data_IF_046788187465
#
_entry.id   IF_046788187465
#
_cell.length_a   1.000
_cell.length_b   1.000
_cell.length_c   1.000
_cell.angle_alpha   90.00
_cell.angle_beta   90.00
_cell.angle_gamma   90.00
#
_symmetry.space_group_name_H-M   'P 1'
#
loop_
_entity.id
_entity.type
_entity.pdbx_description
1 polymer ?
#
# COMPACT_ATOMS: atom_id res chain seq x y z
N UNK A 1 27.95 38.94 33.03
CA UNK A 1 27.73 37.50 32.10
C UNK A 1 27.05 36.54 32.39
N UNK A 2 25.04 36.45 32.20
CA UNK A 2 24.54 35.50 31.44
C UNK A 2 24.48 34.67 30.76
N UNK A 3 24.77 33.63 30.42
CA UNK A 3 24.32 32.70 29.29
C UNK A 3 22.56 32.61 28.70
N UNK A 4 22.31 32.97 28.20
CA UNK A 4 20.91 32.88 27.77
C UNK A 4 20.79 31.34 26.96
N UNK A 5 19.91 30.89 27.58
CA UNK A 5 19.29 29.72 26.98
C UNK A 5 18.43 29.38 25.98
N UNK A 6 18.66 29.39 24.87
CA UNK A 6 17.84 29.07 23.50
C UNK A 6 16.80 28.19 23.94
N UNK A 7 15.62 27.82 24.60
CA UNK A 7 15.21 26.52 24.43
C UNK A 7 14.43 26.82 23.11
N UNK A 8 14.70 25.37 21.77
CA UNK A 8 13.90 25.32 20.97
C UNK A 8 12.41 24.60 21.37
N UNK A 9 11.71 25.83 20.69
CA UNK A 9 10.02 25.13 20.74
C UNK A 9 10.01 23.77 19.76
N UNK A 10 9.28 23.07 20.18
CA UNK A 10 9.37 21.73 19.35
C UNK A 10 7.75 22.44 18.87
N UNK A 11 7.65 22.68 17.72
CA UNK A 11 5.97 22.45 17.40
C UNK A 11 5.51 21.07 17.15
N UNK A 12 4.59 20.64 18.37
CA UNK A 12 3.90 19.53 17.74
C UNK A 12 2.83 19.75 16.56
N UNK A 13 2.95 18.86 15.66
CA UNK A 13 2.10 18.44 14.85
C UNK A 13 0.95 17.72 15.49
N UNK A 14 -0.48 18.70 15.84
CA UNK A 14 -1.48 18.37 16.09
C UNK A 14 -2.02 17.84 14.64
N UNK A 15 -2.05 16.47 15.12
CA UNK A 15 -3.09 15.45 13.94
C UNK A 15 -4.72 15.36 14.52
N UNK A 16 -5.35 16.13 13.80
CA UNK A 16 -6.57 16.44 13.82
C UNK A 16 -6.88 14.66 13.17
N UNK A 17 -7.29 14.14 14.13
CA UNK A 17 -8.27 12.85 14.16
C UNK A 17 -9.68 13.06 13.59
N UNK A 18 -9.91 13.35 12.85
CA UNK A 18 -11.67 13.39 12.04
C UNK A 18 -12.53 11.74 12.24
N UNK A 19 -12.58 11.96 13.48
CA UNK A 19 -13.51 10.98 13.99
C UNK A 19 -14.88 10.96 13.00
N UNK A 20 -14.63 10.31 11.76
CA UNK A 20 -16.07 10.29 11.17
C UNK A 20 -16.97 9.37 11.93
N UNK A 21 -17.88 10.18 12.84
CA UNK A 21 -19.24 9.58 13.20
C UNK A 21 -20.13 8.31 11.87
N UNK A 22 -20.18 7.53 12.70
CA UNK A 22 -21.10 6.79 11.68
C UNK A 22 -22.27 7.47 11.91
N UNK A 23 -23.16 7.85 10.37
CA UNK A 23 -24.08 8.40 10.37
C UNK A 23 -24.43 6.46 10.28
N UNK A 24 -25.81 6.25 10.42
CA UNK A 24 -26.31 5.62 10.89
C UNK A 24 -27.55 5.28 9.34
N UNK A 25 -26.78 4.76 8.88
CA UNK A 25 -27.22 4.18 7.33
C UNK A 25 -28.97 2.81 7.41
N UNK A 26 -29.42 3.22 7.66
CA UNK A 26 -30.82 2.03 7.43
C UNK A 26 -30.25 1.09 7.01
N UNK A 27 -30.38 -0.39 7.82
CA UNK A 27 -29.92 -1.73 7.65
C UNK A 27 -30.60 -1.60 6.23
N UNK A 28 -30.25 -2.03 5.04
CA UNK A 28 -30.72 -2.42 4.15
C UNK A 28 -30.09 -3.69 3.74
N UNK A 29 -30.70 -4.37 3.11
CA UNK A 29 -30.76 -5.99 3.20
C UNK A 29 -28.98 -6.68 2.79
N UNK A 30 -29.03 -7.77 3.24
CA UNK A 30 -27.93 -7.93 3.20
C UNK A 30 -26.91 -7.93 2.03
N UNK A 31 -25.53 -7.57 2.53
CA UNK A 31 -24.53 -6.67 1.54
C UNK A 31 -24.40 -8.20 0.52
N UNK A 32 -24.37 -8.34 -0.76
CA UNK A 32 -23.96 -9.08 -1.63
C UNK A 32 -23.05 -9.81 -1.45
N UNK A 33 -22.74 -11.28 -1.74
CA UNK A 33 -21.93 -12.16 -1.29
C UNK A 33 -20.98 -11.53 -2.58
N UNK A 34 -19.79 -11.01 -2.04
CA UNK A 34 -18.87 -9.68 -2.58
C UNK A 34 -17.77 -10.20 -3.88
N UNK A 35 -17.36 -11.66 -3.09
CA UNK A 35 -16.51 -12.35 -3.72
C UNK A 35 -16.75 -13.70 -3.93
N UNK A 36 -16.73 -14.00 -4.88
CA UNK A 36 -17.00 -15.63 -5.22
C UNK A 36 -15.49 -16.20 -6.33
N UNK A 37 -15.26 -17.46 -5.68
CA UNK A 37 -14.19 -17.99 -6.05
C UNK A 37 -14.20 -17.93 -7.78
N UNK A 38 -13.39 -17.47 -8.63
CA UNK A 38 -13.16 -17.04 -9.51
C UNK A 38 -13.63 -15.92 -10.31
N UNK A 39 -14.06 -14.69 -9.76
CA UNK A 39 -13.73 -13.35 -9.51
C UNK A 39 -12.66 -12.43 -9.94
N UNK A 40 -12.49 -11.73 -10.76
CA UNK A 40 -11.99 -10.99 -11.56
C UNK A 40 -11.89 -10.12 -10.65
N UNK A 41 -10.70 -9.64 -10.16
CA UNK A 41 -10.50 -8.02 -9.46
C UNK A 41 -9.74 -7.22 -10.46
N UNK A 42 -9.89 -6.02 -11.03
CA UNK A 42 -9.31 -5.18 -11.63
C UNK A 42 -9.53 -3.94 -11.16
N UNK A 43 -8.04 -3.01 -10.63
CA UNK A 43 -8.03 -1.89 -9.68
C UNK A 43 -6.92 -1.39 -10.34
N UNK A 44 -7.25 0.10 -10.23
CA UNK A 44 -6.56 1.13 -10.00
C UNK A 44 -6.42 1.79 -8.95
N UNK A 45 -5.53 2.47 -8.74
CA UNK A 45 -4.71 2.83 -7.82
C UNK A 45 -3.55 3.96 -7.46
N UNK A 46 -3.30 4.80 -6.63
CA UNK A 46 -2.31 5.87 -6.11
C UNK A 46 -1.91 5.65 -4.93
N UNK A 47 -0.51 5.73 -4.97
CA UNK A 47 0.02 5.57 -3.20
C UNK A 47 1.08 6.78 -2.92
N UNK A 48 1.14 7.36 -1.65
CA UNK A 48 2.08 7.73 -0.82
C UNK A 48 2.80 7.29 0.14
N UNK A 49 4.05 7.19 -0.13
CA UNK A 49 4.79 6.61 0.89
C UNK A 49 5.82 7.62 1.73
N UNK A 50 6.56 7.44 3.06
CA UNK A 50 7.16 8.35 3.52
C UNK A 50 8.09 7.18 4.38
N UNK A 51 9.74 7.71 4.17
CA UNK A 51 10.61 6.60 4.79
C UNK A 51 10.19 6.79 6.21
N UNK A 52 11.03 5.58 6.92
CA UNK A 52 10.88 5.71 8.16
C UNK A 52 12.85 5.09 8.73
N UNK A 53 13.07 5.80 9.46
CA UNK A 53 14.18 5.68 10.51
C UNK A 53 14.74 4.10 10.77
N UNK A 54 15.64 3.74 9.99
CA UNK A 54 15.96 2.35 10.40
C UNK A 54 17.78 2.49 9.84
N UNK A 55 18.48 1.49 10.35
CA UNK A 55 19.91 1.15 10.16
C UNK A 55 20.77 1.38 8.70
N UNK A 56 19.90 1.25 7.79
CA UNK A 56 20.69 1.10 6.56
C UNK A 56 19.43 1.98 5.60
N UNK A 57 18.21 2.73 5.75
CA UNK A 57 17.26 3.52 5.50
C UNK A 57 17.80 5.01 5.17
N UNK A 58 17.51 5.08 3.99
CA UNK A 58 17.40 5.83 2.94
C UNK A 58 15.94 7.00 3.52
N UNK A 59 15.86 7.97 3.99
CA UNK A 59 14.81 8.59 5.10
C UNK A 59 13.84 9.82 4.24
N UNK A 60 15.10 10.22 3.77
CA UNK A 60 14.44 11.82 3.32
C UNK A 60 13.75 11.75 1.81
N UNK A 61 13.20 10.58 1.42
CA UNK A 61 12.83 10.32 0.20
C UNK A 61 11.07 10.13 0.61
N UNK A 62 10.34 10.94 -0.18
CA UNK A 62 8.64 10.70 -0.26
C UNK A 62 9.06 9.72 -2.05
N UNK A 63 8.01 9.06 -1.81
CA UNK A 63 7.71 7.84 -2.85
C UNK A 63 6.08 7.83 -3.32
N UNK A 64 6.19 8.03 -4.19
CA UNK A 64 4.56 8.30 -5.37
C UNK A 64 4.59 7.56 -6.49
N UNK A 65 3.37 6.65 -6.16
CA UNK A 65 3.40 5.72 -7.02
C UNK A 65 1.82 5.76 -7.77
N UNK A 66 1.54 4.93 -8.79
CA UNK A 66 0.19 5.11 -9.44
C UNK A 66 0.33 3.49 -10.03
N UNK A 67 -0.63 2.62 -9.77
CA UNK A 67 -1.12 1.80 -10.63
C UNK A 67 -2.04 0.88 -10.55
N UNK A 68 -1.99 -0.37 -11.58
CA UNK A 68 -3.08 -1.12 -11.78
C UNK A 68 -2.88 -2.63 -11.24
N UNK A 69 -3.75 -2.99 -10.71
CA UNK A 69 -3.67 -4.22 -9.96
C UNK A 69 -5.12 -5.03 -11.06
N UNK A 70 -4.36 -6.25 -11.33
CA UNK A 70 -5.32 -7.37 -11.60
C UNK A 70 -5.04 -8.65 -10.61
N UNK A 71 -6.11 -8.91 -9.98
CA UNK A 71 -6.14 -10.19 -9.12
C UNK A 71 -7.32 -11.28 -9.85
N UNK A 72 -7.51 -12.56 -9.06
CA UNK A 72 -8.26 -13.43 -8.82
C UNK A 72 -8.88 -14.34 -8.19
N UNK A 73 -10.05 -14.29 -7.46
CA UNK A 73 -10.25 -15.07 -6.09
C UNK A 73 -10.47 -16.39 -6.48
N UNK A 74 -8.73 -17.11 -5.99
CA UNK A 74 -8.65 -18.44 -6.12
C UNK A 74 -9.20 -19.11 -5.26
N UNK A 75 -9.73 -18.93 -4.08
CA UNK A 75 -10.33 -19.73 -3.30
C UNK A 75 -11.94 -19.38 -3.00
N UNK A 76 -12.55 -20.50 -2.38
CA UNK A 76 -14.10 -20.22 -1.82
C UNK A 76 -13.79 -19.91 -0.59
N UNK A 77 -14.63 -19.59 0.06
CA UNK A 77 -14.64 -19.07 1.46
C UNK A 77 -14.09 -20.30 2.00
N UNK A 78 -12.80 -19.83 3.22
CA UNK A 78 -12.21 -21.14 3.89
C UNK A 78 -11.42 -20.61 4.92
N UNK A 79 -11.51 -21.50 6.00
CA UNK A 79 -11.30 -20.81 7.81
C UNK A 79 -12.46 -20.59 8.34
N UNK A 80 -12.55 -20.35 9.75
CA UNK A 80 -13.67 -20.41 11.08
C UNK A 80 -13.86 -19.49 11.39
N UNK A 81 -14.73 -18.57 11.92
CA UNK A 81 -15.18 -17.50 13.02
C UNK A 81 -14.34 -16.25 12.08
N UNK A 82 -13.53 -15.80 12.86
CA UNK A 82 -13.10 -14.32 12.58
C UNK A 82 -11.90 -14.46 11.31
N UNK A 83 -11.37 -15.48 11.02
CA UNK A 83 -10.31 -15.93 10.22
C UNK A 83 -11.18 -16.53 8.65
N UNK A 84 -12.87 -16.17 8.72
CA UNK A 84 -13.16 -16.78 7.03
C UNK A 84 -12.73 -15.61 6.37
N UNK A 85 -12.66 -16.16 5.36
CA UNK A 85 -12.36 -15.49 4.44
C UNK A 85 -11.65 -16.13 2.79
N UNK A 86 -11.71 -15.41 1.55
CA UNK A 86 -11.33 -15.80 0.82
C UNK A 86 -9.69 -15.06 -0.01
N UNK A 87 -8.46 -16.53 -0.18
CA UNK A 87 -7.32 -15.83 -1.03
C UNK A 87 -7.46 -15.20 -2.57
N UNK A 88 -7.37 -14.25 -2.89
CA UNK A 88 -6.76 -13.90 -4.09
C UNK A 88 -5.38 -13.53 -4.45
N UNK A 89 -4.85 -13.86 -5.54
CA UNK A 89 -3.87 -13.71 -6.03
C UNK A 89 -3.73 -13.36 -7.19
N UNK A 90 -2.86 -12.43 -7.24
CA UNK A 90 -2.96 -11.06 -8.39
C UNK A 90 -1.53 -10.79 -8.85
N UNK A 91 -1.18 -9.25 -9.34
CA UNK A 91 -0.03 -8.41 -9.71
C UNK A 91 -0.62 -7.33 -10.42
N UNK A 92 0.38 -6.21 -9.53
CA UNK A 92 0.41 -5.48 -10.34
C UNK A 92 1.26 -4.36 -11.08
N UNK A 93 0.98 -3.99 -12.17
CA UNK A 93 1.71 -2.92 -12.99
C UNK A 93 2.01 -1.49 -12.20
N UNK A 94 2.75 -0.77 -11.86
CA UNK A 94 2.95 0.25 -11.54
C UNK A 94 4.36 0.90 -12.52
N UNK A 95 3.17 1.61 -13.51
CA UNK A 95 3.92 2.80 -14.51
C UNK A 95 4.07 3.95 -13.77
N UNK A 96 4.18 4.48 -12.99
CA UNK A 96 4.22 6.18 -12.66
C UNK A 96 4.66 5.20 -10.81
N UNK A 97 6.35 5.88 -10.89
CA UNK A 97 7.14 5.77 -9.59
C UNK A 97 7.61 6.96 -9.43
N UNK A 98 7.51 8.17 -8.39
CA UNK A 98 8.78 9.30 -8.36
C UNK A 98 8.64 9.59 -7.09
N UNK A 99 10.23 9.71 -6.80
CA UNK A 99 11.03 10.17 -5.55
C UNK A 99 11.11 11.54 -5.75
N UNK A 100 10.74 12.14 -4.18
CA UNK A 100 10.94 13.49 -3.73
C UNK A 100 11.52 13.66 -2.27
N UNK A 101 11.76 15.03 -2.30
CA UNK A 101 12.94 15.37 -1.28
C UNK A 101 14.62 14.47 -1.56
N UNK A 102 14.56 14.06 -2.46
CA UNK A 102 16.42 13.82 -3.16
C UNK A 102 16.16 13.74 -4.42
N UNK A 103 17.54 14.35 -5.22
CA UNK A 103 16.86 14.34 -6.80
C UNK A 103 15.57 13.14 -7.29
N UNK A 104 15.03 13.80 -8.24
CA UNK A 104 13.89 13.32 -8.87
C UNK A 104 14.39 12.25 -9.53
N UNK A 105 13.93 10.88 -8.72
CA UNK A 105 13.88 9.44 -9.54
C UNK A 105 12.74 9.48 -10.50
N UNK A 106 12.36 8.82 -11.49
CA UNK A 106 11.23 8.45 -11.80
C UNK A 106 11.36 6.88 -12.23
N UNK A 107 10.34 6.16 -12.89
CA UNK A 107 10.49 4.71 -12.92
C UNK A 107 9.35 3.89 -12.65
N UNK A 108 9.28 2.89 -12.96
CA UNK A 108 8.28 2.19 -13.19
C UNK A 108 8.42 0.40 -12.82
N UNK A 109 7.69 -0.38 -12.59
CA UNK A 109 7.72 -1.76 -11.78
C UNK A 109 6.35 -2.57 -12.07
N UNK A 110 6.63 -3.47 -11.87
CA UNK A 110 6.03 -4.99 -12.16
C UNK A 110 6.23 -5.59 -10.41
N UNK A 111 5.41 -6.09 -10.10
CA UNK A 111 4.80 -6.98 -8.58
C UNK A 111 4.43 -8.04 -9.53
N UNK A 112 4.66 -9.52 -9.53
CA UNK A 112 4.42 -10.11 -9.82
C UNK A 112 3.29 -11.47 -9.09
N UNK A 113 4.02 -11.21 -7.89
CA UNK A 113 3.06 -11.65 -6.62
C UNK A 113 2.19 -10.70 -5.93
N UNK A 114 0.95 -10.45 -5.86
CA UNK A 114 0.15 -10.03 -4.57
C UNK A 114 -0.56 -11.32 -4.57
N UNK A 115 -0.84 -11.38 -3.08
CA UNK A 115 -1.67 -12.10 -1.87
C UNK A 115 -2.47 -11.75 -1.33
N UNK A 116 -3.55 -11.33 -1.27
CA UNK A 116 -4.80 -10.88 0.01
C UNK A 116 -5.26 -12.04 0.67
N UNK A 117 -5.74 -11.98 1.88
CA UNK A 117 -6.56 -12.61 2.47
C UNK A 117 -7.85 -11.38 2.78
N UNK A 118 -9.03 -12.02 2.20
CA UNK A 118 -10.42 -10.79 1.63
C UNK A 118 -11.23 -11.62 3.09
N UNK A 119 -11.26 -11.26 4.23
CA UNK A 119 -12.24 -11.51 5.14
C UNK A 119 -13.43 -11.22 4.48
N UNK A 120 -13.89 -12.75 5.05
CA UNK A 120 -15.74 -12.80 4.51
C UNK A 120 -16.20 -11.84 6.17
N UNK A 121 -15.71 -11.25 6.87
CA UNK A 121 -16.52 -11.01 8.44
C UNK A 121 -16.64 -9.65 8.13
N UNK A 122 -17.56 -9.15 7.18
CA UNK A 122 -18.08 -7.78 6.60
C UNK A 122 -18.75 -6.51 7.73
N UNK A 123 -18.52 -5.75 7.72
CA UNK A 123 -19.04 -4.04 8.76
C UNK A 123 -20.05 -3.76 7.80
N UNK A 124 -21.22 -4.50 7.45
CA UNK A 124 -21.74 -3.48 6.28
C UNK A 124 -21.35 -3.73 4.77
N UNK A 125 -20.93 -2.57 4.46
CA UNK A 125 -20.16 -2.31 2.93
C UNK A 125 -18.36 -2.82 3.24
N UNK A 126 -17.84 -2.53 4.28
CA UNK A 126 -16.63 -2.48 4.23
C UNK A 126 -16.00 -4.38 4.51
N UNK A 127 -15.02 -4.69 3.43
CA UNK A 127 -14.55 -5.95 3.66
C UNK A 127 -12.89 -5.54 4.25
N UNK A 128 -12.93 -5.86 5.51
CA UNK A 128 -10.86 -5.84 5.26
C UNK A 128 -10.53 -6.49 4.69
N UNK A 129 -9.21 -6.68 4.45
CA UNK A 129 -7.93 -7.43 4.11
C UNK A 129 -6.62 -7.24 4.51
N UNK A 130 -5.93 -8.37 4.70
CA UNK A 130 -4.40 -8.72 4.41
C UNK A 130 -3.81 -8.34 3.26
N UNK A 131 -2.38 -8.06 3.06
CA UNK A 131 -1.65 -8.09 1.56
C UNK A 131 -0.53 -8.63 1.70
N UNK A 132 0.16 -9.17 1.11
CA UNK A 132 1.84 -9.17 0.72
C UNK A 132 1.91 -9.26 -0.53
N UNK A 133 3.02 -8.41 -0.88
CA UNK A 133 3.11 -8.07 -2.21
C UNK A 133 4.71 -8.12 -2.65
N UNK A 134 5.36 -8.54 -3.37
CA UNK A 134 6.52 -8.21 -4.25
C UNK A 134 7.17 -8.28 -5.79
N UNK A 135 8.18 -7.46 -6.08
CA UNK A 135 8.17 -7.28 -7.61
C UNK A 135 9.63 -6.52 -7.91
N UNK A 136 9.70 -5.89 -8.82
CA UNK A 136 10.85 -5.13 -9.42
C UNK A 136 10.27 -3.84 -9.58
N UNK A 137 11.71 -2.39 -9.65
CA UNK A 137 11.29 -1.61 -10.17
C UNK A 137 12.69 -1.17 -10.75
N UNK A 138 12.09 -0.30 -11.55
CA UNK A 138 13.13 0.17 -12.76
C UNK A 138 13.08 1.44 -12.76
N UNK A 139 14.15 2.37 -12.86
CA UNK A 139 14.36 3.72 -12.44
C UNK A 139 15.34 4.24 -13.24
N UNK A 140 14.99 5.37 -13.26
CA UNK A 140 15.76 6.66 -14.57
C UNK A 140 17.07 6.49 -14.31
N UNK A 141 17.64 6.75 -12.98
CA UNK A 141 18.38 6.81 -12.00
C UNK A 141 19.08 5.47 -11.22
N UNK A 142 20.04 5.50 -10.72
CA UNK A 142 20.05 4.84 -9.38
C UNK A 142 19.35 5.50 -7.91
N UNK A 143 18.73 4.38 -7.42
CA UNK A 143 18.32 4.54 -5.95
C UNK A 143 18.32 3.87 -5.11
N UNK A 144 18.91 5.04 -4.25
CA UNK A 144 19.11 6.48 -3.82
C UNK A 144 20.56 6.97 -5.08
N UNK A 145 20.46 8.19 -5.55
CA UNK A 145 21.87 8.28 -6.09
C UNK A 145 22.76 7.88 -5.76
N UNK A 146 24.00 7.72 -6.53
CA UNK A 146 25.15 7.67 -6.35
C UNK A 146 25.25 6.20 -6.69
N UNK A 147 26.07 4.99 -5.82
CA UNK A 147 26.84 3.81 -5.91
C UNK A 147 25.52 2.92 -5.72
N UNK A 148 24.89 2.67 -6.04
CA UNK A 148 23.24 1.97 -5.63
C UNK A 148 23.22 1.58 -7.73
N UNK A 149 21.47 1.15 -7.52
CA UNK A 149 21.44 1.03 -8.68
C UNK A 149 20.26 0.91 -9.05
N UNK A 150 19.94 0.83 -10.64
CA UNK A 150 18.42 1.73 -11.33
C UNK A 150 17.60 0.55 -11.36
N UNK A 151 18.09 -0.70 -10.90
CA UNK A 151 17.08 -1.72 -10.50
C UNK A 151 17.26 -2.41 -9.19
N UNK A 152 15.48 -2.16 -8.97
CA UNK A 152 15.44 -2.41 -7.59
C UNK A 152 14.40 -3.71 -7.30
N UNK A 153 14.14 -3.77 -5.90
CA UNK A 153 13.18 -4.97 -5.71
C UNK A 153 12.46 -4.36 -4.98
N UNK A 154 10.90 -4.64 -4.57
CA UNK A 154 9.98 -3.88 -3.86
C UNK A 154 8.97 -5.17 -2.97
N UNK A 155 9.03 -4.55 -1.77
CA UNK A 155 8.18 -6.04 -0.55
C UNK A 155 7.24 -4.94 0.02
N UNK A 156 5.49 -5.19 0.04
CA UNK A 156 5.12 -4.61 0.64
C UNK A 156 3.91 -5.83 1.85
N UNK A 157 3.79 -5.10 2.81
CA UNK A 157 2.85 -5.93 3.48
C UNK A 157 1.98 -4.95 4.70
N UNK A 158 1.07 -5.14 4.64
CA UNK A 158 -0.02 -4.59 5.37
C UNK A 158 -1.64 -5.20 5.29
N UNK A 159 -2.52 -3.97 5.75
CA UNK A 159 -3.88 -4.49 5.56
C UNK A 159 -4.81 -3.33 4.82
N UNK A 160 -5.72 -3.14 4.67
CA UNK A 160 -7.04 -2.45 4.31
C UNK A 160 -8.15 -3.05 3.95
N UNK A 161 -9.03 -1.93 3.89
CA UNK A 161 -9.97 -1.88 3.61
C UNK A 161 -10.98 -1.96 2.24
N UNK A 162 -12.16 -2.75 1.73
CA UNK A 162 -12.70 -2.39 0.70
C UNK A 162 -13.98 -1.77 1.04
N UNK A 163 -14.53 -0.47 0.38
CA UNK A 163 -15.67 0.18 0.81
C UNK A 163 -16.61 -0.26 -0.63
N UNK A 164 -17.26 -1.29 -0.41
CA UNK A 164 -18.30 -1.67 -1.51
C UNK A 164 -19.37 -0.17 -2.02
N UNK A 165 -18.88 0.38 -2.71
CA UNK A 165 -20.18 1.33 -3.51
C UNK A 165 -21.15 0.70 -4.17
N UNK A 166 -20.82 -0.31 -4.49
CA UNK A 166 -21.99 -0.93 -5.36
C UNK A 166 -21.54 -2.69 -5.29
N UNK A 167 -22.23 -3.37 -6.02
CA UNK A 167 -22.07 -4.47 -5.73
C UNK A 167 -20.94 -5.32 -6.47
N UNK A 168 -20.62 -4.81 -7.57
CA UNK A 168 -19.27 -4.70 -8.04
C UNK A 168 -18.24 -4.02 -8.01
N UNK A 169 -18.35 -3.06 -7.28
CA UNK A 169 -17.29 -2.09 -7.10
C UNK A 169 -16.88 -1.43 -5.91
N UNK A 170 -15.69 -0.93 -5.52
CA UNK A 170 -15.30 -0.95 -4.13
C UNK A 170 -14.14 0.15 -4.70
N UNK A 171 -14.23 1.09 -3.10
CA UNK A 171 -13.12 2.35 -2.91
C UNK A 171 -11.98 1.22 -2.36
N UNK A 172 -10.99 1.53 -2.31
CA UNK A 172 -9.92 0.67 -1.30
C UNK A 172 -9.20 1.94 -0.65
N UNK A 173 -8.64 1.38 0.70
CA UNK A 173 -8.22 2.51 1.30
C UNK A 173 -7.07 1.18 2.40
N UNK A 174 -6.06 1.51 1.84
CA UNK A 174 -4.74 0.53 2.75
C UNK A 174 -3.42 1.08 3.19
N UNK A 175 -2.86 0.80 4.20
CA UNK A 175 -1.97 1.46 4.94
C UNK A 175 -1.05 -0.08 5.17
N UNK A 176 0.50 -0.07 4.37
CA UNK A 176 1.57 -0.88 4.20
C UNK A 176 2.48 -0.39 4.90
N UNK A 177 3.54 -1.14 5.31
CA UNK A 177 5.20 -1.10 5.05
C UNK A 177 5.40 -1.71 3.53
N UNK A 178 6.49 -0.89 2.94
CA UNK A 178 6.57 -0.73 2.19
C UNK A 178 8.54 -0.63 1.93
N UNK A 179 9.01 -1.49 1.37
CA UNK A 179 10.42 -1.81 1.23
C UNK A 179 10.86 -1.66 -0.21
N UNK A 180 11.72 -0.80 -0.54
CA UNK A 180 12.70 -0.42 -1.55
C UNK A 180 13.84 -0.80 -1.62
N UNK A 181 14.90 -2.09 -2.06
CA UNK A 181 16.30 -2.21 -1.90
C UNK A 181 16.52 -2.79 -3.63
N UNK A 182 17.64 -2.67 -3.57
CA UNK A 182 18.72 -3.15 -4.67
C UNK A 182 19.64 -4.35 -4.62
N UNK A 183 18.94 -5.40 -3.76
CA UNK A 183 19.34 -6.58 -3.32
C UNK A 183 20.91 -7.06 -3.51
N UNK A 184 21.86 -6.00 -3.54
CA UNK A 184 23.31 -6.05 -3.25
C UNK A 184 23.42 -5.91 -4.93
N UNK A 185 22.89 -5.40 -6.14
CA UNK A 185 23.13 -5.45 -7.66
C UNK A 185 24.04 -4.07 -7.44
N UNK A 186 24.06 -3.13 -6.67
CA UNK A 186 25.23 -2.02 -6.67
C UNK A 186 26.30 -2.00 -5.78
N UNK A 187 27.48 -1.12 -5.56
CA UNK A 187 28.19 -1.13 -4.26
C UNK A 187 27.95 -1.26 -3.53
N UNK A 188 26.57 -0.10 -3.01
CA UNK A 188 25.91 -0.07 -2.01
C UNK A 188 24.54 -0.33 -2.25
N UNK A 189 23.88 -0.94 -1.11
CA UNK A 189 22.43 -0.92 -0.60
C UNK A 189 22.00 -0.11 -0.08
N UNK A 190 21.74 0.81 0.23
CA UNK A 190 20.53 1.54 1.23
C UNK A 190 19.37 1.28 0.59
N UNK A 191 18.81 0.91 1.61
CA UNK A 191 16.95 0.58 1.59
C UNK A 191 16.44 1.51 2.12
N UNK A 192 15.11 1.64 1.50
CA UNK A 192 13.67 2.55 1.80
C UNK A 192 12.89 1.49 2.65
N UNK A 193 12.78 1.82 3.53
CA UNK A 193 11.93 1.32 4.63
C UNK A 193 10.91 2.71 5.04
N UNK A 194 9.54 2.22 4.75
CA UNK A 194 8.72 3.50 5.08
C UNK A 194 6.72 2.51 4.77
N UNK A 195 5.98 3.89 5.54
CA UNK A 195 4.53 3.61 5.68
C UNK A 195 3.93 4.05 3.88
N UNK A 196 3.25 3.25 3.51
CA UNK A 196 2.62 3.49 2.41
C UNK A 196 0.79 3.45 2.73
N UNK A 197 0.42 4.69 2.00
CA UNK A 197 -0.86 4.66 2.22
C UNK A 197 -1.19 4.78 0.57
N UNK A 198 -2.04 3.93 0.23
CA UNK A 198 -3.00 3.37 -1.03
C UNK A 198 -4.43 3.78 -0.99
N UNK A 199 -4.89 4.54 -2.04
CA UNK A 199 -6.76 4.93 -2.32
C UNK A 199 -6.57 3.86 -3.55
N UNK A 200 -7.48 3.38 -3.74
CA UNK A 200 -7.96 2.54 -5.75
C UNK A 200 -9.47 2.49 -5.19
N UNK A 201 -9.16 2.36 -6.26
CA UNK A 201 -10.97 1.83 -6.93
C UNK A 201 -10.84 0.26 -7.89
N UNK A 202 -11.62 -0.63 -7.30
CA UNK A 202 -11.82 -2.58 -7.88
C UNK A 202 -13.07 -2.04 -8.98
N UNK A 203 -13.10 -3.02 -10.21
CA UNK A 203 -14.51 -3.73 -10.05
C UNK A 203 -13.93 -5.04 -10.04
N UNK A 204 -15.18 -6.21 -9.74
CA UNK A 204 -15.33 -7.27 -9.76
C UNK A 204 -15.75 -7.79 -10.63
N UNK A 205 -15.26 -9.00 -11.59
CA UNK A 205 -16.48 -9.43 -12.45
C UNK A 205 -16.48 -10.82 -11.86
#
# INVERSE_FOLDING_TARGET
MIPIALTRSVRGVRLALLLLLPYAVPAQEHPPRLLEKGSWDIGVWIAGATGEENRNSFTEAQIWSAGVFVGKVVTGEVGTSWLRGNLEYGFNLVPIFVTRKTEGVYGGGFEPVVVRWISNHQFGRVAPYIELAGGTLFTTSNLPPGDTSSLNFTARGGGGIHIFTKRRRSMDLACRWFHVSNANLGVRNPEFNGVQITLGYHWFK
#
